data_IF_600581029671
#
_entry.id   IF_600581029671
#
_cell.length_a   1.000
_cell.length_b   1.000
_cell.length_c   1.000
_cell.angle_alpha   90.00
_cell.angle_beta   90.00
_cell.angle_gamma   90.00
#
_symmetry.space_group_name_H-M   'P 1'
#
loop_
_entity.id
_entity.type
_entity.pdbx_description
1 polymer ?
#
# COMPACT_ATOMS: atom_id res chain seq x y z
N UNK A 1 -6.34 -12.14 -15.72
CA UNK A 1 -6.54 -11.59 -14.51
C UNK A 1 -7.87 -10.01 -15.32
N UNK A 2 -8.36 -9.95 -14.38
CA UNK A 2 -9.69 -8.71 -15.35
C UNK A 2 -9.45 -7.49 -14.11
N UNK A 3 -9.51 -6.57 -14.63
CA UNK A 3 -9.32 -5.10 -13.37
C UNK A 3 -10.29 -4.06 -13.87
N UNK A 4 -10.70 -3.30 -12.78
CA UNK A 4 -12.03 -2.25 -13.30
C UNK A 4 -11.56 -1.31 -12.79
N UNK A 5 -11.96 0.26 -13.77
CA UNK A 5 -11.91 1.44 -12.82
C UNK A 5 -13.12 2.23 -13.89
N UNK A 6 -12.76 3.64 -13.18
CA UNK A 6 -13.74 4.59 -14.11
C UNK A 6 -12.48 5.42 -14.16
N UNK A 7 -13.09 6.16 -15.39
CA UNK A 7 -11.97 7.40 -16.13
C UNK A 7 -13.04 8.46 -16.58
N UNK A 8 -12.45 9.71 -16.41
CA UNK A 8 -12.96 10.85 -16.48
C UNK A 8 -11.47 11.81 -17.20
N UNK A 9 -12.37 13.07 -18.26
CA UNK A 9 -11.42 14.32 -17.79
C UNK A 9 -10.31 14.67 -17.02
N UNK A 10 -11.16 14.57 -15.83
CA UNK A 10 -10.70 15.15 -14.67
C UNK A 10 -9.69 14.43 -13.76
N UNK A 11 -10.02 12.98 -13.47
CA UNK A 11 -9.79 12.34 -12.62
C UNK A 11 -10.01 10.69 -13.21
N UNK A 12 -9.20 9.91 -12.53
CA UNK A 12 -9.27 8.57 -13.14
C UNK A 12 -8.87 7.46 -11.73
N UNK A 13 -10.13 6.94 -11.10
CA UNK A 13 -10.29 5.74 -10.70
C UNK A 13 -9.13 4.91 -10.33
N UNK A 14 -8.57 3.86 -9.03
CA UNK A 14 -7.81 2.91 -8.61
C UNK A 14 -8.88 1.95 -9.64
N UNK A 15 -7.57 0.87 -10.39
CA UNK A 15 -7.94 -0.12 -10.62
C UNK A 15 -8.30 -0.97 -9.57
N UNK A 16 -9.48 -1.90 -9.86
CA UNK A 16 -9.58 -3.06 -8.97
C UNK A 16 -10.45 -4.41 -9.74
N UNK A 17 -9.97 -5.25 -8.74
CA UNK A 17 -10.68 -6.60 -9.48
C UNK A 17 -12.26 -6.93 -9.61
N UNK A 18 -12.90 -5.95 -8.66
CA UNK A 18 -13.93 -6.13 -8.24
C UNK A 18 -14.96 -5.10 -8.97
N UNK A 19 -16.02 -5.47 -9.87
CA UNK A 19 -16.27 -4.89 -10.75
C UNK A 19 -17.49 -3.57 -9.79
N UNK A 20 -18.00 -4.96 -8.38
CA UNK A 20 -19.14 -4.09 -7.83
C UNK A 20 -18.89 -2.84 -7.00
N UNK A 21 -17.01 -2.62 -6.94
CA UNK A 21 -16.16 -1.71 -6.27
C UNK A 21 -15.93 -0.94 -7.14
N UNK A 22 -16.03 -0.92 -8.32
CA UNK A 22 -15.54 -0.20 -9.23
C UNK A 22 -16.89 0.90 -9.55
N UNK A 23 -18.04 -0.15 -9.96
CA UNK A 23 -19.13 0.55 -10.16
C UNK A 23 -19.64 1.23 -9.17
N UNK A 24 -19.29 1.57 -7.98
CA UNK A 24 -19.81 2.19 -6.66
C UNK A 24 -19.04 3.12 -6.97
N UNK A 25 -17.81 3.01 -7.02
CA UNK A 25 -16.80 4.31 -7.32
C UNK A 25 -17.36 5.40 -7.72
N UNK A 26 -17.68 4.53 -8.98
CA UNK A 26 -17.90 5.56 -10.31
C UNK A 26 -19.45 6.35 -9.87
N UNK A 27 -20.41 5.42 -9.11
CA UNK A 27 -21.70 6.28 -8.91
C UNK A 27 -21.11 7.03 -7.78
N UNK A 28 -20.11 6.71 -7.29
CA UNK A 28 -20.30 7.92 -5.88
C UNK A 28 -19.64 9.25 -6.22
N UNK A 29 -18.68 8.71 -7.22
CA UNK A 29 -18.07 10.12 -8.32
C UNK A 29 -18.43 10.81 -9.51
N UNK A 30 -19.12 10.61 -9.82
CA UNK A 30 -19.50 10.75 -11.22
C UNK A 30 -20.37 12.15 -11.23
N UNK A 31 -21.08 12.66 -10.19
CA UNK A 31 -22.15 13.95 -9.66
C UNK A 31 -20.70 14.67 -9.88
N UNK A 32 -20.23 14.68 -8.92
CA UNK A 32 -19.35 15.52 -8.43
C UNK A 32 -17.82 15.52 -9.84
N UNK A 33 -17.57 14.93 -10.35
CA UNK A 33 -16.76 15.07 -11.65
C UNK A 33 -17.33 15.56 -12.37
N UNK A 34 -18.87 15.62 -12.77
CA UNK A 34 -19.96 16.35 -13.50
C UNK A 34 -20.23 17.88 -13.35
N UNK A 35 -19.70 18.11 -12.29
CA UNK A 35 -20.68 19.57 -11.31
C UNK A 35 -20.12 20.65 -11.97
N UNK A 36 -18.64 20.56 -12.17
CA UNK A 36 -17.84 21.97 -12.59
C UNK A 36 -17.47 22.17 -13.96
N UNK A 37 -18.53 23.18 -14.67
CA UNK A 37 -18.39 23.19 -16.35
C UNK A 37 -18.00 22.68 -17.09
N UNK A 38 -19.10 21.73 -16.69
CA UNK A 38 -18.66 20.53 -17.96
C UNK A 38 -18.93 21.00 -19.57
N UNK A 39 -17.53 20.57 -19.78
CA UNK A 39 -17.41 20.59 -21.53
C UNK A 39 -18.67 19.83 -21.64
N UNK A 40 -18.95 20.43 -23.25
CA UNK A 40 -20.20 19.48 -23.93
C UNK A 40 -19.87 18.12 -24.47
N UNK A 41 -18.77 17.69 -24.45
CA UNK A 41 -18.11 16.29 -24.53
C UNK A 41 -17.84 15.44 -22.97
N UNK A 42 -17.80 16.00 -21.89
CA UNK A 42 -17.33 15.29 -20.57
C UNK A 42 -17.86 14.39 -20.79
N UNK A 43 -17.75 13.16 -20.39
CA UNK A 43 -17.99 11.95 -20.31
C UNK A 43 -17.04 11.37 -18.95
N UNK A 44 -17.92 10.95 -17.82
CA UNK A 44 -17.32 9.72 -17.16
C UNK A 44 -17.44 8.46 -17.10
N UNK A 45 -16.76 7.35 -17.66
CA UNK A 45 -16.86 5.87 -18.05
C UNK A 45 -16.44 5.07 -16.98
N UNK A 46 -17.27 3.52 -17.04
CA UNK A 46 -16.27 3.15 -16.19
C UNK A 46 -15.17 1.77 -17.19
N UNK A 47 -14.35 1.44 -17.20
CA UNK A 47 -13.37 0.82 -18.49
C UNK A 47 -12.81 -0.48 -17.34
N UNK A 48 -12.60 -1.89 -18.34
CA UNK A 48 -11.67 -2.80 -17.75
C UNK A 48 -10.95 -3.15 -18.63
N UNK A 49 -9.64 -3.84 -18.06
CA UNK A 49 -8.66 -4.45 -19.07
C UNK A 49 -8.71 -5.92 -18.48
N UNK A 50 -7.89 -6.71 -19.07
CA UNK A 50 -7.33 -7.89 -19.15
C UNK A 50 -5.84 -7.65 -19.12
N UNK A 51 -5.39 -8.23 -17.76
CA UNK A 51 -4.22 -8.71 -17.59
C UNK A 51 -4.27 -10.40 -18.10
N UNK A 52 -2.73 -10.41 -19.15
CA UNK A 52 -2.84 -11.77 -19.35
C UNK A 52 -1.91 -12.66 -18.32
N UNK A 53 -1.89 -14.04 -17.80
CA UNK A 53 -1.67 -14.68 -16.73
C UNK A 53 -0.14 -14.53 -16.63
N UNK A 54 0.33 -14.60 -18.11
CA UNK A 54 1.98 -14.56 -18.33
C UNK A 54 2.71 -13.56 -17.59
N UNK A 55 1.62 -12.46 -18.13
CA UNK A 55 2.14 -10.61 -17.21
C UNK A 55 2.19 -11.05 -15.96
N UNK A 56 1.34 -11.81 -15.21
CA UNK A 56 1.20 -11.79 -14.09
C UNK A 56 2.44 -12.49 -13.22
N UNK A 57 2.97 -13.61 -13.26
CA UNK A 57 3.70 -14.78 -13.14
C UNK A 57 4.90 -13.71 -13.39
N UNK A 58 5.21 -13.03 -14.78
CA UNK A 58 6.29 -12.28 -14.93
C UNK A 58 6.74 -10.93 -13.63
N UNK A 59 5.25 -10.43 -13.15
CA UNK A 59 5.17 -9.04 -12.47
C UNK A 59 5.46 -9.76 -10.67
N UNK A 60 5.33 -11.33 -10.44
CA UNK A 60 5.66 -11.67 -9.06
C UNK A 60 7.12 -12.19 -9.35
N UNK A 61 7.61 -12.89 -10.47
CA UNK A 61 9.00 -13.34 -10.30
C UNK A 61 9.72 -11.68 -10.41
N UNK A 62 9.64 -10.34 -11.00
CA UNK A 62 10.30 -9.10 -10.38
C UNK A 62 10.40 -8.61 -9.38
N UNK A 63 9.52 -8.92 -8.72
CA UNK A 63 9.40 -8.62 -7.36
C UNK A 63 10.43 -8.41 -6.33
N UNK A 64 11.14 -6.84 -6.11
CA UNK A 64 12.50 -6.46 -5.82
C UNK A 64 11.96 -5.66 -4.33
N UNK A 65 12.27 -6.85 -3.65
CA UNK A 65 12.01 -6.22 -1.83
C UNK A 65 13.12 -4.95 -1.97
N UNK A 66 12.57 -3.65 -1.95
CA UNK A 66 13.81 -2.31 -1.37
C UNK A 66 13.90 -1.85 -0.21
N UNK A 67 13.10 -2.30 0.88
CA UNK A 67 13.37 -2.36 2.16
C UNK A 67 12.42 -2.85 3.21
N UNK A 68 12.78 -3.12 4.03
CA UNK A 68 12.14 -4.31 5.07
C UNK A 68 12.34 -3.80 6.56
N UNK A 69 10.92 -3.07 7.26
CA UNK A 69 11.20 -2.87 8.73
C UNK A 69 10.59 -4.31 9.70
N UNK A 70 11.56 -4.79 10.78
CA UNK A 70 11.40 -5.53 11.59
C UNK A 70 11.17 -4.90 12.92
N UNK A 71 9.23 -5.26 13.68
CA UNK A 71 9.41 -5.20 15.04
C UNK A 71 10.01 -6.13 15.79
N UNK A 72 10.75 -4.97 16.61
CA UNK A 72 11.49 -5.47 17.83
C UNK A 72 11.13 -4.59 19.09
N UNK A 73 11.26 -5.52 20.67
CA UNK A 73 11.27 -5.44 21.22
C UNK A 73 11.61 -3.79 22.16
N UNK A 74 11.40 -3.22 22.77
CA UNK A 74 12.05 -1.77 23.38
C UNK A 74 12.77 -2.25 24.30
N UNK A 75 14.25 -2.52 24.01
CA UNK A 75 15.45 -2.94 25.12
C UNK A 75 15.49 -1.88 26.32
N UNK A 76 14.46 -0.83 26.15
CA UNK A 76 14.26 0.59 27.54
C UNK A 76 13.13 -0.17 28.26
N UNK A 77 12.67 -0.73 27.57
CA UNK A 77 11.05 -1.09 28.35
C UNK A 77 10.95 -2.69 28.49
N UNK A 78 12.06 -3.68 28.83
CA UNK A 78 11.87 -5.00 28.88
C UNK A 78 10.85 -5.45 30.04
N UNK A 79 12.13 -4.48 31.19
CA UNK A 79 11.13 -4.70 32.42
C UNK A 79 9.94 -4.21 32.86
N UNK A 80 9.33 -3.35 31.94
CA UNK A 80 7.62 -2.98 32.10
C UNK A 80 6.80 -3.83 31.35
N UNK A 81 5.27 -3.62 31.37
CA UNK A 81 4.64 -4.45 30.61
C UNK A 81 3.52 -3.68 30.30
N UNK A 82 3.82 -2.83 29.37
CA UNK A 82 2.70 -1.36 29.34
C UNK A 82 1.78 -1.67 28.70
N UNK A 83 1.27 -3.08 27.91
CA UNK A 83 -0.23 -4.05 27.47
C UNK A 83 -0.62 -3.80 28.78
N UNK A 84 -0.22 -4.31 29.97
CA UNK A 84 -1.23 -4.21 31.31
C UNK A 84 -1.75 -3.32 31.57
N UNK A 85 -0.62 -2.11 31.46
CA UNK A 85 -1.16 -0.82 31.57
C UNK A 85 -1.99 0.20 30.85
N UNK A 86 -2.69 -0.19 29.70
CA UNK A 86 -3.02 -0.39 29.04
C UNK A 86 -2.55 0.20 27.52
N UNK A 87 -1.14 0.56 27.44
CA UNK A 87 -0.61 1.06 26.05
C UNK A 87 0.14 0.27 25.52
N UNK A 88 0.71 0.43 23.73
CA UNK A 88 0.45 -0.48 23.01
C UNK A 88 1.67 0.03 22.25
N UNK A 89 3.21 0.60 23.52
CA UNK A 89 4.08 0.74 22.93
C UNK A 89 5.49 0.19 23.17
N UNK A 90 5.08 -1.66 23.38
CA UNK A 90 6.20 -2.48 23.96
C UNK A 90 6.90 -2.69 22.98
N UNK A 91 6.74 -2.28 21.63
CA UNK A 91 7.68 -2.54 20.22
C UNK A 91 7.67 -1.50 19.53
N UNK A 92 9.06 -1.49 18.78
CA UNK A 92 9.43 -0.60 17.47
C UNK A 92 9.66 -0.77 16.40
N UNK A 93 9.41 -0.28 15.45
CA UNK A 93 9.87 -0.75 14.05
C UNK A 93 11.05 -0.38 13.70
N UNK A 94 12.09 -0.99 13.29
CA UNK A 94 13.34 -0.78 12.37
C UNK A 94 13.87 -1.40 11.35
N UNK A 95 14.53 -0.58 10.18
CA UNK A 95 14.91 -1.18 9.45
C UNK A 95 15.60 -2.10 9.76
N UNK A 96 15.89 -3.33 8.40
CA UNK A 96 16.23 -4.67 8.48
C UNK A 96 17.95 -4.12 8.35
N UNK A 97 18.32 -2.98 7.62
CA UNK A 97 19.59 -2.76 7.77
C UNK A 97 20.09 -2.07 9.01
N UNK A 98 19.92 -1.33 9.43
CA UNK A 98 19.91 -0.44 10.88
C UNK A 98 20.25 -1.56 12.10
N UNK A 99 19.61 -3.17 12.00
CA UNK A 99 20.26 -4.23 12.42
C UNK A 99 20.83 -4.91 12.05
N UNK A 100 21.27 -4.80 11.06
CA UNK A 100 22.51 -5.36 10.22
C UNK A 100 23.88 -4.52 10.74
N UNK A 101 23.65 -3.41 10.62
CA UNK A 101 24.80 -2.08 11.35
C UNK A 101 24.97 -2.43 12.54
N UNK A 102 24.08 -2.92 13.85
CA UNK A 102 24.23 -2.79 15.17
C UNK A 102 24.59 -3.97 15.12
N UNK A 103 24.74 -5.16 14.82
CA UNK A 103 25.40 -6.69 14.44
C UNK A 103 26.73 -6.35 14.70
N UNK A 104 27.38 -5.76 13.36
CA UNK A 104 28.32 -5.49 12.97
C UNK A 104 29.55 -4.71 14.13
N UNK A 105 28.80 -3.65 14.19
CA UNK A 105 29.27 -2.76 15.47
C UNK A 105 29.84 -3.90 17.43
N UNK A 106 28.74 -4.63 17.00
CA UNK A 106 28.65 -5.26 18.56
C UNK A 106 30.14 -6.38 18.69
N UNK A 107 30.31 -7.18 17.25
CA UNK A 107 31.22 -8.02 17.03
C UNK A 107 32.61 -7.30 17.21
N UNK A 108 32.84 -5.70 16.42
CA UNK A 108 34.31 -5.41 16.94
C UNK A 108 34.36 -4.70 18.03
N UNK A 109 33.25 -4.05 18.94
CA UNK A 109 33.31 -4.15 20.66
C UNK A 109 33.78 -5.26 21.19
N UNK A 110 34.07 -6.77 21.33
CA UNK A 110 33.98 -7.80 21.89
C UNK A 110 35.43 -8.37 20.86
N UNK A 111 36.28 -7.89 20.56
CA UNK A 111 37.24 -7.95 19.77
C UNK A 111 38.70 -7.05 20.15
#
# INVERSE_FOLDING_TARGET
>A
MKLYRYESSKNTGRWTESLIQATKEFEDEKDYLMADDPEEDETVKLVSIEIPDDLIDELEDERKELKQAILMHDPARLDENPREDGYDFDFYAIWSDDIAKRKEVSEWATK
#
